data_IF_601812680351
#
_entry.id   IF_601812680351
#
_cell.length_a   1.000
_cell.length_b   1.000
_cell.length_c   1.000
_cell.angle_alpha   90.00
_cell.angle_beta   90.00
_cell.angle_gamma   90.00
#
_symmetry.space_group_name_H-M   'P 1'
#
loop_
_entity.id
_entity.type
_entity.pdbx_description
1 polymer ?
#
# COMPACT_ATOMS: atom_id res chain seq x y z
N UNK A 1 -10.06 -13.80 15.29
CA UNK A 1 -9.69 -12.46 14.92
C UNK A 1 -8.05 -13.10 13.34
N UNK A 2 -8.06 -12.62 12.62
CA UNK A 2 -6.58 -13.38 11.69
C UNK A 2 -5.59 -12.51 12.36
N UNK A 3 -4.53 -13.37 13.18
CA UNK A 3 -2.89 -12.86 13.59
C UNK A 3 -2.66 -12.44 12.33
N UNK A 4 -2.70 -12.51 10.95
CA UNK A 4 -2.28 -11.78 9.65
C UNK A 4 -2.76 -11.04 9.28
N UNK A 5 -1.74 -9.83 8.64
CA UNK A 5 -2.37 -8.77 7.94
C UNK A 5 -1.51 -9.19 6.78
N UNK A 6 -2.72 -8.33 5.53
CA UNK A 6 -2.61 -8.85 4.23
C UNK A 6 -2.32 -7.55 3.88
N UNK A 7 -0.98 -6.97 2.99
CA UNK A 7 -0.90 -5.86 1.68
C UNK A 7 -0.61 -5.75 0.69
N UNK A 8 -1.13 -5.03 -0.54
CA UNK A 8 -0.57 -5.09 -1.51
C UNK A 8 0.75 -3.71 -1.55
N UNK A 9 1.77 -4.33 -1.47
CA UNK A 9 2.80 -3.77 -1.83
C UNK A 9 3.33 -3.46 -3.32
N UNK A 10 3.52 -1.94 -3.51
CA UNK A 10 4.37 -1.59 -4.95
C UNK A 10 4.96 -2.49 -5.08
N UNK A 11 5.05 -3.23 -6.29
CA UNK A 11 6.31 -4.38 -6.62
C UNK A 11 7.40 -3.80 -7.82
N UNK A 12 6.77 -2.65 -8.66
CA UNK A 12 7.73 -2.21 -9.82
C UNK A 12 6.49 -0.92 -10.14
N UNK A 13 7.20 0.36 -10.88
CA UNK A 13 6.57 1.62 -11.33
C UNK A 13 5.89 1.39 -12.76
N UNK A 14 4.67 1.41 -12.88
CA UNK A 14 3.46 1.22 -13.92
C UNK A 14 4.21 1.84 -15.26
N UNK A 15 4.56 1.22 -16.32
CA UNK A 15 4.72 2.40 -17.46
C UNK A 15 3.50 1.73 -18.28
N UNK A 16 2.87 2.77 -18.55
CA UNK A 16 1.65 2.96 -19.27
C UNK A 16 0.57 2.47 -18.30
N UNK A 17 -0.13 1.37 -18.54
CA UNK A 17 -1.08 1.30 -17.94
C UNK A 17 -1.17 0.41 -16.66
N UNK A 18 -1.69 0.52 -15.60
CA UNK A 18 -1.71 -0.75 -13.93
C UNK A 18 -1.83 -2.02 -14.41
N UNK A 19 -1.35 -2.53 -14.21
CA UNK A 19 -1.22 -4.16 -14.78
C UNK A 19 -0.95 -4.80 -12.83
N UNK A 20 -1.61 -6.46 -13.04
CA UNK A 20 -1.77 -6.76 -12.15
C UNK A 20 -0.30 -7.09 -11.22
N UNK A 21 0.86 -7.49 -12.08
CA UNK A 21 2.23 -7.33 -11.63
C UNK A 21 2.52 -5.94 -11.14
N UNK A 22 2.63 -5.11 -11.41
CA UNK A 22 2.32 -3.62 -10.56
C UNK A 22 2.54 -3.66 -9.17
N UNK A 23 1.32 -4.65 -8.75
CA UNK A 23 1.40 -4.77 -7.22
C UNK A 23 1.50 -6.40 -6.91
N UNK A 24 2.01 -6.71 -5.67
CA UNK A 24 2.45 -7.82 -5.16
C UNK A 24 1.82 -8.13 -3.81
N UNK A 25 1.15 -9.11 -3.40
CA UNK A 25 0.63 -9.42 -2.18
C UNK A 25 1.28 -10.13 -1.30
N UNK A 26 1.30 -9.45 0.19
CA UNK A 26 1.97 -9.62 1.24
C UNK A 26 1.68 -9.83 2.51
N UNK A 27 1.60 -10.98 3.01
CA UNK A 27 0.72 -11.73 4.73
C UNK A 27 1.88 -11.59 5.54
N UNK A 28 1.58 -10.64 6.34
CA UNK A 28 2.53 -10.83 7.81
C UNK A 28 2.08 -10.70 9.18
N UNK A 29 2.93 -11.52 10.39
CA UNK A 29 2.10 -11.39 11.35
C UNK A 29 1.96 -9.62 12.10
N UNK A 30 0.58 -9.90 12.37
CA UNK A 30 0.11 -8.41 13.53
C UNK A 30 1.22 -7.89 14.35
N UNK A 31 1.73 -6.81 14.10
CA UNK A 31 2.78 -6.33 15.34
C UNK A 31 2.30 -6.34 16.49
N UNK A 32 2.66 -6.13 17.49
CA UNK A 32 2.47 -5.66 18.91
C UNK A 32 1.82 -4.64 19.29
N UNK A 33 0.80 -4.21 20.04
CA UNK A 33 0.05 -3.07 19.59
C UNK A 33 0.89 -1.78 20.77
N UNK A 34 1.54 -0.70 20.58
CA UNK A 34 2.20 0.22 21.47
C UNK A 34 1.48 1.00 22.20
N UNK A 35 1.96 1.81 23.45
CA UNK A 35 0.82 2.81 23.91
C UNK A 35 0.79 3.91 23.26
N UNK A 36 -0.77 4.18 22.97
CA UNK A 36 -0.99 5.50 21.81
C UNK A 36 -1.40 4.72 20.67
N UNK A 37 -1.43 3.71 20.04
CA UNK A 37 -1.38 3.18 19.03
C UNK A 37 -3.36 2.23 19.05
N UNK A 38 -3.31 2.26 18.20
CA UNK A 38 -5.04 1.72 17.19
C UNK A 38 -5.00 0.65 16.25
N UNK A 39 -5.59 -0.54 16.69
CA UNK A 39 -5.60 -1.27 15.57
C UNK A 39 -6.92 -0.98 14.47
N UNK A 40 -7.13 -1.34 13.63
CA UNK A 40 -8.00 -1.01 12.80
C UNK A 40 -8.13 -1.81 11.63
N UNK A 41 -9.51 -3.07 11.35
CA UNK A 41 -9.78 -3.58 10.91
C UNK A 41 -10.30 -3.14 9.37
N UNK A 42 -9.33 -2.30 8.29
CA UNK A 42 -10.09 -1.94 7.16
C UNK A 42 -11.03 -3.03 6.43
N UNK A 43 -12.37 -2.31 6.01
CA UNK A 43 -13.46 -3.70 5.69
C UNK A 43 -13.83 -2.73 3.85
N UNK A 44 -13.67 -1.00 3.69
CA UNK A 44 -13.39 -0.94 2.21
C UNK A 44 -12.27 -0.05 2.49
N UNK A 45 -11.73 -0.12 0.71
CA UNK A 45 -10.26 1.09 0.63
C UNK A 45 -11.74 2.06 -0.77
N UNK A 46 -10.82 3.42 -0.44
CA UNK A 46 -11.06 4.19 -1.38
C UNK A 46 -10.06 3.93 -2.81
N UNK A 47 -10.24 3.93 -4.39
CA UNK A 47 -9.57 3.81 -4.91
C UNK A 47 -9.50 5.19 -5.99
N UNK A 48 -8.56 5.97 -6.42
CA UNK A 48 -8.84 7.33 -5.94
C UNK A 48 -7.93 7.67 -7.49
N UNK A 49 -7.96 8.46 -8.40
CA UNK A 49 -7.57 8.66 -9.22
C UNK A 49 -6.17 9.18 -8.91
N UNK A 50 -5.50 10.02 -7.90
CA UNK A 50 -5.04 10.17 -7.44
C UNK A 50 -3.43 9.20 -7.08
N UNK A 51 -3.76 8.26 -6.65
CA UNK A 51 -3.24 6.92 -6.42
C UNK A 51 -2.22 6.82 -7.39
N UNK A 52 -2.60 7.14 -9.09
CA UNK A 52 -1.99 6.70 -10.50
C UNK A 52 -0.25 7.46 -10.01
N UNK A 53 -0.88 8.89 -10.01
CA UNK A 53 0.02 9.84 -9.23
C UNK A 53 1.11 9.73 -8.41
N UNK A 54 0.92 8.73 -7.07
CA UNK A 54 1.80 8.48 -6.12
C UNK A 54 2.52 7.21 -6.54
N UNK A 55 2.50 6.32 -7.27
CA UNK A 55 3.22 5.46 -8.06
C UNK A 55 4.50 5.94 -8.65
N UNK A 56 3.90 7.09 -9.37
CA UNK A 56 5.15 8.08 -10.58
C UNK A 56 6.43 8.58 -9.58
N UNK A 57 7.62 8.27 -10.04
CA UNK A 57 9.02 8.67 -8.63
C UNK A 57 9.00 10.11 -9.52
N UNK A 58 7.87 10.98 -8.82
CA UNK A 58 8.15 12.21 -9.10
C UNK A 58 7.85 13.33 -8.26
N UNK A 59 8.59 14.61 -8.04
CA UNK A 59 7.89 15.22 -7.14
C UNK A 59 6.01 15.55 -7.17
N UNK A 60 5.57 15.66 -6.41
CA UNK A 60 4.00 15.33 -5.68
C UNK A 60 3.97 16.19 -4.03
N UNK A 61 2.87 16.85 -4.16
CA UNK A 61 2.44 17.12 -2.63
C UNK A 61 2.98 16.42 -1.49
N UNK A 62 2.19 14.94 -1.82
CA UNK A 62 2.88 13.89 -0.97
C UNK A 62 3.56 12.49 -1.82
N UNK A 63 4.72 12.43 -1.22
CA UNK A 63 6.00 11.41 -1.59
C UNK A 63 5.27 10.30 -2.29
N UNK A 64 6.22 10.40 -3.66
CA UNK A 64 5.73 8.59 -3.87
C UNK A 64 5.98 7.35 -3.10
N UNK A 65 5.21 6.81 -3.32
CA UNK A 65 4.99 5.41 -3.12
C UNK A 65 6.26 4.70 -3.06
N UNK A 66 7.83 4.03 -2.54
CA UNK A 66 8.23 3.34 -3.13
C UNK A 66 8.51 1.73 -2.87
N UNK A 67 9.37 1.48 -3.72
CA UNK A 67 9.46 0.09 -4.12
C UNK A 67 8.99 -0.61 -3.09
N UNK A 68 8.03 -1.67 -2.71
CA UNK A 68 7.84 -2.91 -1.80
C UNK A 68 7.26 -2.18 -0.24
N UNK A 69 6.72 -0.44 -0.67
CA UNK A 69 6.32 -0.23 0.62
C UNK A 69 4.21 -0.27 0.25
N UNK A 70 3.73 -0.06 1.15
CA UNK A 70 2.20 0.08 1.01
C UNK A 70 1.38 0.93 0.42
#
# INVERSE_FOLDING_TARGET
MSEMNGSWRLAHRPVGEITPEVFSWHEEPLPPLQDGEVRIRAIYLSLDPAMRGWLADRKSYVPPVQIGEV
#
